data_IF_608290450925
#
_entry.id   IF_608290450925
#
_cell.length_a   1.000
_cell.length_b   1.000
_cell.length_c   1.000
_cell.angle_alpha   90.00
_cell.angle_beta   90.00
_cell.angle_gamma   90.00
#
_symmetry.space_group_name_H-M   'P 1'
#
loop_
_entity.id
_entity.type
_entity.pdbx_description
1 polymer ?
#
# COMPACT_ATOMS: atom_id res chain seq x y z
N UNK A 1 40.11 32.36 18.73
CA UNK A 1 39.96 30.43 19.04
C UNK A 1 38.36 30.69 19.20
N UNK A 2 38.15 29.67 18.75
CA UNK A 2 36.33 29.53 19.14
C UNK A 2 36.35 28.31 19.46
N UNK A 3 35.38 28.07 20.40
CA UNK A 3 35.32 26.57 21.31
C UNK A 3 33.83 25.84 20.72
N UNK A 4 34.74 25.07 19.43
CA UNK A 4 34.14 24.23 18.57
C UNK A 4 33.38 23.21 19.44
N UNK A 5 32.08 22.85 19.61
CA UNK A 5 31.71 21.50 20.25
C UNK A 5 30.31 20.31 18.73
N UNK A 6 31.07 19.02 18.67
CA UNK A 6 30.62 18.22 18.49
C UNK A 6 29.70 17.19 19.43
N UNK A 7 28.56 16.98 19.13
CA UNK A 7 27.45 16.25 20.14
C UNK A 7 27.00 15.45 19.30
N UNK A 8 26.51 14.06 20.05
CA UNK A 8 26.12 12.95 19.25
C UNK A 8 24.21 12.84 19.32
N UNK A 9 23.59 12.53 18.58
CA UNK A 9 22.26 12.97 18.62
C UNK A 9 21.46 11.44 17.58
N UNK A 10 21.15 10.71 18.07
CA UNK A 10 20.54 9.68 16.98
C UNK A 10 21.66 9.01 15.99
N UNK A 11 22.76 8.47 16.17
CA UNK A 11 23.75 8.00 15.81
C UNK A 11 24.53 9.19 14.39
N UNK A 12 24.23 10.01 14.84
CA UNK A 12 24.58 11.38 14.05
C UNK A 12 25.76 12.48 14.79
N UNK A 13 26.56 13.00 14.32
CA UNK A 13 27.22 13.59 15.29
C UNK A 13 26.74 15.53 14.27
N UNK A 14 26.31 16.23 15.20
CA UNK A 14 26.05 17.18 15.07
C UNK A 14 27.08 18.71 15.47
N UNK A 15 27.42 19.89 15.01
CA UNK A 15 28.11 20.92 15.25
C UNK A 15 27.70 22.15 15.34
N UNK A 16 28.41 23.01 16.48
CA UNK A 16 28.31 24.00 16.80
C UNK A 16 29.35 24.87 17.74
N UNK A 17 28.68 26.01 18.00
CA UNK A 17 29.82 26.92 18.39
C UNK A 17 29.65 27.43 20.04
N UNK A 18 30.10 26.69 20.95
CA UNK A 18 29.88 27.44 22.13
C UNK A 18 29.26 29.16 22.51
N UNK A 19 28.66 29.30 22.83
CA UNK A 19 28.47 30.83 23.22
C UNK A 19 28.13 30.91 25.13
N UNK A 20 27.57 29.96 25.62
CA UNK A 20 27.15 29.71 27.15
C UNK A 20 27.28 28.32 27.48
N UNK A 21 28.58 27.92 28.65
CA UNK A 21 28.79 27.18 29.16
C UNK A 21 27.43 26.84 30.57
N UNK A 22 26.15 26.16 30.53
CA UNK A 22 25.69 25.96 31.94
C UNK A 22 25.52 24.75 32.23
N UNK A 23 25.31 24.62 33.59
CA UNK A 23 25.43 23.31 34.47
C UNK A 23 24.48 22.60 33.55
N UNK A 24 23.51 22.68 33.32
CA UNK A 24 22.77 21.77 32.69
C UNK A 24 21.93 21.40 31.04
N UNK A 25 22.71 23.08 30.83
CA UNK A 25 22.36 23.27 29.64
C UNK A 25 23.27 23.72 28.94
N UNK A 26 23.70 23.54 27.25
CA UNK A 26 24.77 24.64 26.85
C UNK A 26 23.82 25.00 26.01
N UNK A 27 24.42 26.51 25.91
CA UNK A 27 23.92 27.54 24.46
C UNK A 27 25.01 27.34 23.11
N UNK A 28 24.46 26.80 22.04
CA UNK A 28 25.13 26.96 20.94
C UNK A 28 24.65 27.63 20.08
N UNK A 29 25.53 27.73 19.21
CA UNK A 29 25.15 29.06 17.98
C UNK A 29 25.36 27.51 16.74
N UNK A 30 24.64 26.91 15.99
CA UNK A 30 24.72 25.52 15.06
C UNK A 30 25.76 27.12 13.49
N UNK A 31 26.38 25.93 13.10
CA UNK A 31 26.59 26.55 11.84
C UNK A 31 25.88 26.91 10.53
N UNK A 32 24.53 26.95 10.78
CA UNK A 32 23.41 28.08 10.09
C UNK A 32 23.04 29.11 10.90
N UNK A 33 24.05 29.62 11.82
CA UNK A 33 23.74 30.64 12.69
C UNK A 33 22.20 30.80 13.42
N UNK A 34 22.01 29.50 13.97
CA UNK A 34 20.71 29.62 14.77
C UNK A 34 21.47 29.22 16.09
N UNK A 35 20.62 29.69 17.10
CA UNK A 35 21.04 29.65 18.59
C UNK A 35 20.04 28.27 18.67
N UNK A 36 21.04 27.44 19.58
CA UNK A 36 20.06 26.31 20.35
C UNK A 36 20.43 25.78 21.79
N UNK A 37 19.54 25.25 22.49
CA UNK A 37 19.90 24.93 23.75
C UNK A 37 20.41 23.17 23.66
N UNK A 38 21.36 22.76 24.12
CA UNK A 38 21.88 21.29 24.65
C UNK A 38 21.85 21.08 25.49
N UNK A 39 20.96 19.77 25.92
CA UNK A 39 21.40 19.18 27.65
C UNK A 39 22.97 19.22 27.75
N UNK A 40 23.47 19.01 28.48
CA UNK A 40 24.70 18.62 29.09
C UNK A 40 24.91 17.06 29.42
N UNK A 41 23.83 16.42 29.33
CA UNK A 41 23.91 15.09 29.23
C UNK A 41 24.12 14.09 28.37
N UNK A 42 24.13 15.00 27.11
CA UNK A 42 24.65 14.23 25.55
C UNK A 42 26.50 14.19 25.85
N UNK A 43 26.74 13.28 25.03
CA UNK A 43 28.15 13.00 24.58
C UNK A 43 28.67 13.87 23.94
N UNK A 44 29.98 15.20 24.62
CA UNK A 44 30.35 16.20 23.94
C UNK A 44 31.57 15.70 23.55
N UNK A 45 32.33 16.20 22.19
CA UNK A 45 33.35 16.51 22.20
C UNK A 45 33.70 18.09 21.80
N UNK A 46 35.37 18.49 22.53
CA UNK A 46 35.49 20.13 22.72
C UNK A 46 36.51 20.75 21.76
N UNK A 47 36.41 21.13 20.76
CA UNK A 47 37.65 21.52 19.96
C UNK A 47 37.79 23.36 19.99
N UNK A 48 39.16 23.30 20.65
CA UNK A 48 39.95 24.84 20.40
C UNK A 48 40.29 25.19 18.99
N UNK A 49 39.73 25.86 18.24
CA UNK A 49 39.85 25.98 16.74
C UNK A 49 40.28 27.19 16.56
N UNK A 50 41.40 27.37 15.50
CA UNK A 50 41.58 28.86 15.75
C UNK A 50 41.68 29.51 13.73
N UNK A 51 41.28 28.03 12.92
CA UNK A 51 40.42 28.30 11.77
C UNK A 51 39.45 28.32 11.59
N UNK A 52 38.63 28.52 10.61
CA UNK A 52 36.73 28.20 9.91
C UNK A 52 36.82 27.20 10.39
N UNK A 53 35.09 26.82 11.17
CA UNK A 53 35.02 26.17 11.65
C UNK A 53 34.44 24.76 10.32
N UNK A 54 34.03 25.37 9.18
CA UNK A 54 33.65 24.26 8.19
C UNK A 54 34.73 23.74 7.64
N UNK A 55 35.75 24.58 7.23
CA UNK A 55 37.12 24.05 6.77
C UNK A 55 37.92 22.93 8.08
N UNK A 56 37.55 23.45 8.92
CA UNK A 56 38.23 22.33 10.42
C UNK A 56 36.88 21.03 10.23
N UNK A 57 35.68 21.46 10.69
CA UNK A 57 35.25 19.91 10.49
C UNK A 57 35.19 19.74 8.53
N UNK A 58 35.58 19.83 7.63
CA UNK A 58 35.78 19.01 6.30
C UNK A 58 36.81 18.43 6.38
N UNK A 59 38.16 18.94 6.46
CA UNK A 59 39.58 18.37 6.92
C UNK A 59 39.16 17.00 7.95
N UNK A 60 38.49 17.18 9.04
CA UNK A 60 38.11 15.91 9.67
C UNK A 60 37.56 14.75 9.43
N UNK A 61 36.74 15.64 8.66
CA UNK A 61 35.73 14.50 7.79
C UNK A 61 36.74 13.51 6.29
N UNK A 62 37.29 14.66 5.89
CA UNK A 62 38.49 14.34 5.23
C UNK A 62 39.63 12.53 5.96
N UNK A 63 40.16 12.73 6.92
CA UNK A 63 40.59 12.20 8.05
C UNK A 63 39.89 10.98 8.53
N UNK A 64 38.63 10.84 8.48
CA UNK A 64 37.83 10.02 8.87
C UNK A 64 37.49 9.30 7.80
N UNK A 65 37.60 9.60 6.68
CA UNK A 65 37.35 8.77 5.64
C UNK A 65 38.45 8.09 5.14
N UNK A 66 39.64 8.03 5.75
CA UNK A 66 41.00 7.41 5.46
C UNK A 66 41.06 6.23 6.41
N UNK A 67 40.07 6.47 7.76
CA UNK A 67 40.03 5.21 8.64
C UNK A 67 39.68 4.37 8.31
N UNK A 68 39.85 3.04 7.65
CA UNK A 68 39.22 1.44 8.09
C UNK A 68 38.37 1.22 8.87
N UNK A 69 37.32 1.45 8.88
CA UNK A 69 36.04 0.75 10.00
C UNK A 69 36.10 -0.49 10.07
N UNK A 70 36.47 -1.27 9.25
CA UNK A 70 36.38 -2.66 8.65
C UNK A 70 37.62 -3.52 9.70
N UNK A 71 39.30 -2.85 9.13
CA UNK A 71 40.01 -3.20 10.00
C UNK A 71 39.79 -3.14 11.07
N UNK A 72 39.64 -1.83 11.86
CA UNK A 72 39.01 -1.26 12.77
C UNK A 72 37.88 -2.23 13.82
N UNK A 73 37.20 -2.65 12.84
CA UNK A 73 36.30 -3.97 13.46
C UNK A 73 37.15 -5.51 13.97
N UNK A 74 37.34 -5.67 13.16
CA UNK A 74 38.46 -7.16 13.03
C UNK A 74 39.33 -7.19 14.12
N UNK A 75 39.63 -6.35 14.72
CA UNK A 75 40.65 -5.82 15.97
C UNK A 75 39.98 -5.52 17.24
N UNK A 76 38.68 -5.95 17.61
CA UNK A 76 37.09 -5.82 18.52
C UNK A 76 36.43 -7.30 18.72
N UNK A 77 35.84 -7.33 19.50
CA UNK A 77 34.98 -8.33 20.20
C UNK A 77 33.78 -8.21 19.41
N UNK A 78 33.20 -8.77 18.39
CA UNK A 78 31.95 -8.63 17.85
C UNK A 78 30.67 -8.75 19.11
N UNK A 79 29.78 -7.82 19.13
CA UNK A 79 29.08 -7.27 20.47
C UNK A 79 29.68 -6.67 21.41
N UNK A 80 30.80 -6.65 21.53
CA UNK A 80 31.90 -5.51 22.60
C UNK A 80 31.35 -4.43 22.73
N UNK A 81 31.48 -3.52 23.77
CA UNK A 81 31.03 -1.80 23.58
C UNK A 81 32.40 -1.40 24.22
N UNK A 82 33.07 -0.31 23.76
CA UNK A 82 34.21 0.20 23.97
C UNK A 82 34.05 1.81 23.87
N UNK A 83 34.92 2.13 25.21
CA UNK A 83 35.19 4.00 25.34
C UNK A 83 35.78 4.22 23.63
N UNK A 84 35.20 5.26 23.49
CA UNK A 84 36.01 6.11 22.69
C UNK A 84 37.18 6.68 22.71
N UNK A 85 37.95 6.86 23.99
CA UNK A 85 39.35 7.21 24.23
C UNK A 85 40.11 5.66 23.97
N UNK A 86 39.90 4.87 24.22
CA UNK A 86 40.40 3.47 24.71
C UNK A 86 40.31 2.88 23.04
N UNK A 87 39.15 2.79 22.35
CA UNK A 87 39.41 3.16 20.80
C UNK A 87 40.58 3.60 19.78
N UNK A 88 40.43 4.77 20.12
CA UNK A 88 41.44 5.43 19.88
C UNK A 88 42.10 5.72 20.51
N UNK A 89 43.09 5.35 21.40
CA UNK A 89 44.56 4.70 21.93
C UNK A 89 44.72 3.36 21.25
N UNK A 90 43.88 2.13 20.74
CA UNK A 90 43.94 1.13 20.02
C UNK A 90 44.59 1.74 18.70
N UNK A 91 43.80 2.44 18.05
CA UNK A 91 43.93 3.05 16.46
C UNK A 91 45.42 3.88 15.69
N UNK A 92 45.15 4.88 17.23
CA UNK A 92 46.67 5.75 16.54
C UNK A 92 47.80 5.00 17.67
N UNK A 93 47.78 3.98 18.40
CA UNK A 93 49.03 3.48 19.32
C UNK A 93 49.16 4.83 20.32
N UNK A 94 48.70 5.56 20.60
CA UNK A 94 49.09 6.89 21.63
C UNK A 94 48.29 6.84 22.79
N UNK A 95 49.10 7.26 24.04
CA UNK A 95 48.61 6.87 25.32
C UNK A 95 47.57 7.95 25.78
N UNK A 96 47.33 9.27 25.33
CA UNK A 96 46.46 9.74 25.75
C UNK A 96 46.05 10.45 24.03
N UNK A 97 45.03 10.24 23.25
CA UNK A 97 44.53 10.47 22.09
C UNK A 97 44.27 11.77 22.38
N UNK A 98 44.33 13.11 21.24
CA UNK A 98 43.85 14.30 21.37
C UNK A 98 42.17 14.31 21.05
N UNK A 99 41.52 15.34 21.45
CA UNK A 99 40.15 15.90 20.96
C UNK A 99 39.72 15.17 19.33
N UNK A 100 40.72 15.68 18.40
CA UNK A 100 40.66 15.68 17.02
C UNK A 100 40.38 14.61 16.69
N UNK A 101 41.29 13.53 16.97
CA UNK A 101 41.85 11.88 16.56
C UNK A 101 40.46 10.77 17.46
N UNK A 102 39.88 11.47 18.33
CA UNK A 102 38.64 10.83 18.98
C UNK A 102 37.00 11.28 18.25
N UNK A 103 37.49 12.51 17.70
CA UNK A 103 36.42 12.80 16.55
C UNK A 103 36.20 12.17 14.90
N UNK A 104 37.73 12.40 14.45
CA UNK A 104 37.98 11.61 13.94
C UNK A 104 37.71 10.29 13.41
N UNK A 105 38.10 9.03 15.01
CA UNK A 105 37.62 8.10 15.10
C UNK A 105 35.95 7.96 15.19
N UNK A 106 35.41 8.81 15.73
CA UNK A 106 34.24 8.51 16.16
C UNK A 106 33.08 8.74 14.61
N UNK A 107 33.92 9.72 13.88
CA UNK A 107 32.96 9.90 12.48
C UNK A 107 33.38 8.66 11.94
N UNK A 108 34.38 8.18 11.90
CA UNK A 108 34.61 7.05 11.11
C UNK A 108 33.55 5.65 11.29
N UNK A 109 33.82 5.61 12.61
CA UNK A 109 32.61 4.14 13.02
C UNK A 109 31.38 4.70 13.04
N UNK A 110 30.98 5.99 12.99
CA UNK A 110 28.87 6.51 12.57
C UNK A 110 29.02 6.53 11.16
N UNK A 111 30.22 6.29 10.47
CA UNK A 111 30.40 6.42 9.06
C UNK A 111 30.37 5.06 8.51
N UNK A 112 30.23 3.97 9.21
CA UNK A 112 31.15 2.75 9.05
C UNK A 112 29.59 2.14 9.74
N UNK A 113 28.49 2.46 9.15
CA UNK A 113 26.74 1.79 10.34
C UNK A 113 26.75 0.50 10.17
N UNK A 114 27.72 -0.32 9.51
CA UNK A 114 28.09 -1.62 9.32
C UNK A 114 28.20 -2.42 10.21
N UNK A 115 29.28 -1.30 10.68
CA UNK A 115 30.73 -2.18 11.42
C UNK A 115 30.21 -1.84 13.27
N UNK A 116 30.13 -0.33 12.83
CA UNK A 116 29.74 0.23 14.14
C UNK A 116 28.05 0.67 14.99
N UNK A 117 27.72 0.81 16.32
CA UNK A 117 26.54 1.65 16.44
C UNK A 117 27.37 2.97 17.88
N UNK A 118 26.67 3.65 17.87
CA UNK A 118 27.17 4.84 18.93
C UNK A 118 25.98 4.72 19.69
N UNK A 119 26.01 4.92 20.86
CA UNK A 119 25.17 5.00 22.61
C UNK A 119 24.81 6.25 22.52
N UNK A 120 24.01 6.85 23.23
CA UNK A 120 23.68 7.97 23.45
C UNK A 120 25.00 8.76 24.14
N UNK A 121 26.08 7.61 24.89
CA UNK A 121 26.66 8.06 26.10
C UNK A 121 28.03 8.45 25.53
N UNK A 122 28.15 8.13 23.69
CA UNK A 122 29.48 8.06 23.65
C UNK A 122 30.65 6.95 23.06
N UNK A 123 29.89 5.80 23.61
CA UNK A 123 30.34 4.05 22.97
C UNK A 123 29.71 3.79 22.21
N UNK A 124 31.20 3.35 21.85
CA UNK A 124 30.94 2.65 20.32
C UNK A 124 30.97 1.21 20.54
N UNK A 125 29.76 0.27 20.31
CA UNK A 125 29.67 -0.79 20.01
C UNK A 125 29.94 -1.61 18.59
N UNK A 126 30.78 -2.69 18.66
CA UNK A 126 30.88 -3.44 17.48
C UNK A 126 29.96 -4.69 16.68
N UNK A 127 29.63 -4.72 15.87
CA UNK A 127 28.78 -4.92 15.13
C UNK A 127 29.01 -6.77 15.05
N UNK A 128 27.97 -7.74 15.40
CA UNK A 128 28.47 -9.20 15.12
C UNK A 128 28.27 -9.66 13.78
N UNK A 129 29.18 -10.86 13.71
CA UNK A 129 29.19 -11.12 12.33
C UNK A 129 28.07 -11.40 11.49
N UNK A 130 26.61 -11.64 12.58
CA UNK A 130 25.46 -12.01 12.13
C UNK A 130 24.90 -10.83 11.99
N UNK A 131 25.05 -9.76 12.65
CA UNK A 131 24.43 -8.11 11.99
C UNK A 131 25.06 -7.80 10.89
N UNK A 132 26.08 -7.70 10.97
CA UNK A 132 27.05 -7.36 9.77
C UNK A 132 26.08 -8.09 8.52
N UNK A 133 26.41 -9.65 8.31
CA UNK A 133 25.68 -10.26 7.64
C UNK A 133 24.40 -10.36 6.94
N UNK A 134 23.86 -9.54 8.08
CA UNK A 134 22.35 -9.30 7.84
C UNK A 134 21.88 -7.68 7.19
N UNK A 135 23.14 -6.54 8.03
CA UNK A 135 23.27 -5.44 6.90
C UNK A 135 23.28 -5.89 5.68
N UNK A 136 24.50 -6.59 5.32
CA UNK A 136 24.98 -6.87 3.78
C UNK A 136 23.93 -7.46 2.61
N UNK A 137 22.80 -8.43 3.62
CA UNK A 137 21.90 -8.99 2.60
C UNK A 137 20.98 -7.88 2.68
N UNK A 138 20.46 -6.83 3.53
CA UNK A 138 19.74 -6.00 3.21
C UNK A 138 20.20 -4.64 2.75
N UNK A 139 21.20 -4.58 2.35
CA UNK A 139 21.81 -3.21 1.46
C UNK A 139 21.54 -3.91 0.23
N UNK A 140 22.21 -5.18 -0.13
CA UNK A 140 22.36 -5.93 -1.47
C UNK A 140 20.60 -5.90 -2.01
N UNK A 141 19.67 -6.37 -1.15
CA UNK A 141 18.38 -6.47 -1.43
C UNK A 141 18.02 -5.20 -1.65
N UNK A 142 18.17 -4.23 -1.03
CA UNK A 142 17.87 -2.77 -1.37
C UNK A 142 18.19 -2.06 -2.89
N UNK A 143 19.47 -2.67 -2.82
CA UNK A 143 20.20 -2.31 -4.23
C UNK A 143 19.62 -2.97 -5.39
N UNK A 144 19.34 -4.27 -5.14
CA UNK A 144 18.74 -4.89 -6.67
C UNK A 144 17.33 -4.50 -6.33
N UNK A 145 16.71 -3.88 -5.44
CA UNK A 145 14.94 -3.65 -5.95
C UNK A 145 15.12 -2.15 -6.11
N UNK A 146 16.00 -1.96 -6.13
CA UNK A 146 16.11 -0.05 -6.72
C UNK A 146 16.63 -0.47 -7.98
N UNK A 147 17.61 -1.46 -8.49
CA UNK A 147 18.21 -1.69 -10.18
C UNK A 147 16.69 -2.32 -10.69
N UNK A 148 15.89 -2.91 -10.05
CA UNK A 148 15.00 -3.41 -10.29
C UNK A 148 13.67 -2.24 -11.01
N UNK A 149 13.40 -1.64 -9.99
CA UNK A 149 12.25 -0.44 -10.20
C UNK A 149 12.74 -0.16 -11.30
N UNK A 150 14.40 1.26 -11.13
CA UNK A 150 15.07 1.45 -12.50
C UNK A 150 14.48 1.10 -13.75
N UNK A 151 14.62 -0.38 -13.62
CA UNK A 151 14.78 -0.93 -15.11
C UNK A 151 13.23 -1.42 -15.42
N UNK A 152 12.32 -1.33 -14.33
CA UNK A 152 10.71 -1.48 -14.62
C UNK A 152 10.59 -0.27 -15.20
N UNK A 153 10.73 0.66 -14.78
CA UNK A 153 10.27 2.26 -15.17
C UNK A 153 10.94 2.51 -16.62
N UNK A 154 12.32 1.99 -16.82
CA UNK A 154 12.64 2.07 -17.95
C UNK A 154 12.47 1.08 -19.17
N UNK A 155 11.29 0.11 -19.12
CA UNK A 155 10.70 -0.75 -19.62
C UNK A 155 9.34 -0.01 -19.95
N UNK A 156 8.77 0.56 -18.89
CA UNK A 156 7.52 0.99 -19.19
C UNK A 156 7.41 1.91 -20.10
N UNK A 157 8.41 3.22 -19.78
CA UNK A 157 8.76 4.11 -21.12
C UNK A 157 9.35 3.62 -22.20
N UNK A 158 9.98 2.58 -22.22
CA UNK A 158 10.17 2.43 -23.57
C UNK A 158 9.10 1.35 -24.60
N UNK A 159 7.99 0.82 -23.87
CA UNK A 159 6.97 0.42 -24.07
C UNK A 159 5.77 1.37 -24.51
N UNK A 160 5.82 2.66 -23.91
CA UNK A 160 5.11 4.40 -24.16
C UNK A 160 4.97 4.23 -25.46
N UNK A 161 7.32 4.59 -26.00
CA UNK A 161 7.47 5.07 -26.51
C UNK A 161 7.59 4.81 -28.12
N UNK A 162 7.59 3.12 -27.95
CA UNK A 162 7.83 2.31 -28.89
C UNK A 162 7.09 1.54 -29.22
N UNK A 163 6.19 1.00 -28.57
CA UNK A 163 5.22 0.52 -28.12
C UNK A 163 5.43 -1.28 -28.31
N UNK A 164 4.71 -2.30 -28.69
CA UNK A 164 5.16 -3.91 -29.03
C UNK A 164 6.78 -3.78 -29.41
N UNK A 165 7.12 -2.77 -30.15
CA UNK A 165 8.79 -2.84 -30.78
C UNK A 165 9.55 -2.84 -29.74
N UNK A 166 9.47 -2.20 -28.33
CA UNK A 166 10.40 -1.88 -27.59
C UNK A 166 10.63 -3.53 -26.91
N UNK A 167 9.20 -3.86 -26.35
CA UNK A 167 9.13 -4.81 -26.01
C UNK A 167 9.47 -6.54 -25.90
N UNK A 168 9.43 -6.62 -27.36
CA UNK A 168 10.15 -8.05 -28.42
C UNK A 168 10.83 -8.67 -27.58
N UNK A 169 12.06 -8.26 -27.01
CA UNK A 169 12.91 -9.43 -26.02
C UNK A 169 12.68 -10.17 -24.95
N UNK A 170 11.22 -9.70 -24.25
CA UNK A 170 10.98 -11.25 -23.26
C UNK A 170 9.38 -10.70 -22.88
N UNK A 171 8.88 -11.58 -23.59
CA UNK A 171 7.57 -11.58 -24.19
C UNK A 171 6.28 -12.57 -23.01
N UNK A 172 7.22 -13.11 -22.09
CA UNK A 172 6.65 -13.47 -20.78
C UNK A 172 6.66 -12.39 -19.82
N UNK A 173 7.65 -11.80 -19.20
CA UNK A 173 7.37 -10.46 -18.80
C UNK A 173 6.40 -9.47 -19.40
N UNK A 174 6.25 -9.53 -20.12
CA UNK A 174 5.51 -7.89 -21.00
C UNK A 174 4.09 -9.01 -20.62
N UNK A 175 3.31 -9.99 -20.80
CA UNK A 175 2.29 -11.14 -20.84
C UNK A 175 2.12 -10.36 -18.99
N UNK A 176 2.32 -10.73 -18.39
CA UNK A 176 2.11 -10.46 -16.66
C UNK A 176 2.07 -9.35 -16.35
N UNK A 177 2.98 -8.57 -17.19
CA UNK A 177 2.68 -6.64 -16.69
C UNK A 177 1.21 -6.60 -17.19
N UNK A 178 0.95 -6.62 -18.61
CA UNK A 178 -0.84 -6.72 -18.89
C UNK A 178 -1.21 -6.89 -17.95
N UNK A 179 -1.54 -8.56 -17.96
CA UNK A 179 -2.28 -8.92 -17.15
C UNK A 179 -2.22 -8.44 -15.83
N UNK A 180 -1.71 -7.32 -15.15
CA UNK A 180 -1.24 -6.92 -13.75
C UNK A 180 -2.17 -5.62 -13.76
N UNK A 181 -1.61 -4.81 -15.07
CA UNK A 181 -2.41 -3.17 -15.11
C UNK A 181 -3.99 -3.49 -15.80
N UNK A 182 -3.98 -4.55 -16.37
CA UNK A 182 -5.19 -5.09 -16.81
C UNK A 182 -6.51 -5.48 -15.28
N UNK A 183 -5.54 -6.00 -14.32
CA UNK A 183 -6.85 -6.27 -13.05
C UNK A 183 -6.62 -4.98 -12.43
N UNK A 184 -5.27 -4.45 -12.11
CA UNK A 184 -5.21 -2.72 -11.61
C UNK A 184 -6.71 -2.03 -12.09
N UNK A 185 -7.01 -2.26 -13.65
CA UNK A 185 -7.75 -1.26 -13.75
C UNK A 185 -9.11 -2.04 -13.68
N UNK A 186 -9.15 -3.27 -13.53
CA UNK A 186 -10.41 -3.78 -13.31
C UNK A 186 -11.25 -3.58 -12.00
N UNK A 187 -10.50 -4.26 -11.36
CA UNK A 187 -10.55 -4.15 -9.60
C UNK A 187 -10.58 -3.04 -8.81
N UNK A 188 -9.85 -2.08 -9.38
CA UNK A 188 -9.26 -1.25 -8.63
C UNK A 188 -8.45 -1.24 -7.06
N UNK A 189 -8.23 -2.69 -7.09
CA UNK A 189 -6.89 -3.23 -6.35
C UNK A 189 -5.51 -2.38 -6.10
N UNK A 190 -5.14 -2.11 -5.52
CA UNK A 190 -3.52 -1.80 -5.84
C UNK A 190 -3.06 -3.12 -6.37
N UNK A 191 -1.68 -2.79 -7.30
CA UNK A 191 -0.61 -3.77 -7.39
C UNK A 191 -0.14 -4.13 -6.57
N UNK A 192 -0.80 -5.43 -5.45
CA UNK A 192 0.03 -5.26 -3.86
C UNK A 192 1.06 -6.54 -4.31
N UNK A 193 0.85 -7.56 -5.00
CA UNK A 193 1.82 -8.85 -5.62
C UNK A 193 2.41 -8.03 -6.48
N UNK A 194 2.51 -7.24 -6.93
CA UNK A 194 3.63 -6.30 -7.65
C UNK A 194 4.43 -5.08 -7.37
N UNK A 195 4.96 -5.37 -6.22
CA UNK A 195 5.38 -3.71 -5.71
C UNK A 195 6.46 -2.89 -6.27
N UNK A 196 7.23 -3.96 -7.38
CA UNK A 196 8.40 -2.73 -8.61
C UNK A 196 7.33 -2.31 -9.34
N UNK A 197 6.20 -3.23 -9.89
CA UNK A 197 5.29 -2.49 -11.07
C UNK A 197 4.37 -1.35 -10.36
N UNK A 198 3.83 -1.72 -9.38
CA UNK A 198 3.24 -0.47 -8.25
C UNK A 198 4.21 0.46 -7.89
N UNK A 199 5.11 0.56 -7.89
CA UNK A 199 6.24 1.59 -7.93
C UNK A 199 7.01 2.60 -8.96
N UNK A 200 6.88 1.59 -10.20
CA UNK A 200 7.35 2.20 -11.21
C UNK A 200 5.95 3.01 -12.15
N UNK A 201 4.84 2.45 -12.21
CA UNK A 201 3.64 3.01 -12.16
C UNK A 201 3.39 4.49 -11.50
N UNK A 202 3.89 4.24 -10.45
CA UNK A 202 3.27 5.63 -9.86
C UNK A 202 4.63 6.67 -10.43
N UNK A 203 6.09 6.04 -10.41
CA UNK A 203 7.25 7.13 -11.00
C UNK A 203 6.56 7.85 -11.83
N UNK A 204 6.14 6.96 -13.17
CA UNK A 204 5.43 7.34 -14.29
C UNK A 204 3.93 8.93 -14.06
N UNK A 205 3.62 8.35 -13.31
CA UNK A 205 2.39 8.64 -13.36
C UNK A 205 2.92 10.18 -12.58
N UNK A 206 3.61 10.10 -11.74
CA UNK A 206 4.04 11.65 -11.38
C UNK A 206 4.86 12.49 -12.03
N UNK A 207 5.70 11.63 -13.34
CA UNK A 207 6.55 12.06 -14.27
C UNK A 207 5.29 13.16 -15.59
N UNK A 208 3.98 12.37 -15.73
CA UNK A 208 2.96 13.05 -16.16
C UNK A 208 2.37 13.55 -15.58
N UNK A 209 2.44 13.70 -14.64
CA UNK A 209 1.19 14.58 -13.87
C UNK A 209 -0.06 13.87 -14.08
N UNK A 210 -0.27 12.60 -14.18
CA UNK A 210 -1.53 12.00 -14.29
C UNK A 210 -2.22 11.34 -13.23
N UNK A 211 -3.32 9.89 -13.59
CA UNK A 211 -3.48 9.44 -12.27
C UNK A 211 -3.08 8.39 -12.72
N UNK A 212 -2.90 7.19 -11.40
CA UNK A 212 -2.28 5.77 -12.09
C UNK A 212 -3.29 4.87 -13.30
N UNK A 213 -4.53 5.02 -12.84
CA UNK A 213 -5.56 4.01 -13.77
C UNK A 213 -4.95 5.20 -15.22
N UNK A 214 -4.71 6.12 -15.23
CA UNK A 214 -4.57 6.75 -16.99
C UNK A 214 -3.47 6.34 -17.69
N UNK A 215 -2.32 6.49 -16.26
CA UNK A 215 -0.72 5.92 -16.82
C UNK A 215 -1.00 4.49 -16.95
N UNK A 216 -1.95 3.61 -16.27
CA UNK A 216 -2.09 2.03 -16.86
C UNK A 216 -2.72 2.09 -18.23
N UNK A 217 -3.73 2.72 -18.80
CA UNK A 217 -3.84 2.83 -19.86
C UNK A 217 -3.56 3.33 -20.81
N UNK A 218 -2.62 4.31 -20.59
CA UNK A 218 -1.65 4.44 -21.90
C UNK A 218 -0.57 3.30 -21.96
N UNK A 219 -0.33 2.50 -21.26
CA UNK A 219 0.69 1.92 -21.04
C UNK A 219 0.08 0.68 -22.16
N UNK A 220 -0.73 -0.15 -21.66
CA UNK A 220 -1.78 -1.08 -22.69
C UNK A 220 -2.04 -0.36 -23.92
N UNK A 221 -2.38 0.83 -23.93
CA UNK A 221 -2.92 0.88 -25.42
C UNK A 221 -1.52 1.02 -26.32
N UNK A 222 -0.51 1.33 -25.82
CA UNK A 222 0.74 1.49 -26.29
C UNK A 222 1.21 0.45 -26.76
N UNK A 223 0.63 -0.61 -25.69
CA UNK A 223 0.96 -2.62 -26.33
C UNK A 223 -0.42 -3.02 -26.91
N UNK A 224 -1.28 -2.35 -27.47
CA UNK A 224 -2.09 -2.79 -28.28
C UNK A 224 -2.79 -4.15 -27.48
N UNK A 225 -2.88 -3.94 -26.14
CA UNK A 225 -3.56 -4.91 -25.43
C UNK A 225 -4.66 -4.05 -24.65
N UNK A 226 -5.28 -3.12 -24.79
CA UNK A 226 -6.46 -2.16 -24.04
C UNK A 226 -7.59 -2.95 -24.72
N UNK A 227 -8.55 -3.70 -23.78
CA UNK A 227 -9.60 -4.01 -24.45
C UNK A 227 -10.41 -3.17 -24.87
N UNK A 228 -11.51 -2.94 -25.66
CA UNK A 228 -12.38 -2.10 -26.19
C UNK A 228 -13.44 -1.71 -24.80
N UNK A 229 -13.87 -0.67 -24.84
CA UNK A 229 -14.42 0.13 -23.84
C UNK A 229 -15.57 -0.63 -23.12
N UNK A 230 -16.74 -1.52 -24.47
CA UNK A 230 -17.68 -2.19 -23.83
C UNK A 230 -16.76 -3.53 -23.05
N UNK A 231 -15.87 -4.77 -24.12
CA UNK A 231 -15.26 -5.53 -22.82
C UNK A 231 -14.45 -4.67 -21.97
N UNK A 232 -14.08 -4.13 -21.55
CA UNK A 232 -13.71 -3.26 -20.21
C UNK A 232 -14.66 -3.22 -19.34
N UNK A 233 -15.99 -2.71 -19.74
CA UNK A 233 -17.27 -2.35 -18.43
C UNK A 233 -17.89 -3.73 -18.68
N UNK A 234 -18.03 -4.41 -19.41
CA UNK A 234 -18.55 -5.87 -19.15
C UNK A 234 -17.81 -6.87 -18.43
N UNK A 235 -16.30 -7.05 -18.42
CA UNK A 235 -15.22 -7.92 -17.44
C UNK A 235 -15.77 -6.81 -16.09
N UNK A 236 -15.42 -5.72 -15.97
CA UNK A 236 -16.08 -4.90 -14.53
C UNK A 236 -17.14 -5.24 -14.30
N UNK A 237 -18.30 -5.28 -14.91
CA UNK A 237 -19.69 -6.11 -14.53
C UNK A 237 -20.01 -7.35 -13.77
N UNK A 238 -18.66 -8.33 -14.94
CA UNK A 238 -18.87 -9.67 -14.46
C UNK A 238 -17.68 -10.30 -14.13
N UNK A 239 -17.06 -8.83 -13.20
CA UNK A 239 -16.01 -9.70 -12.04
C UNK A 239 -16.69 -9.50 -10.75
N UNK A 240 -17.89 -9.20 -10.62
CA UNK A 240 -19.32 -9.48 -9.66
C UNK A 240 -20.24 -10.79 -9.66
N UNK A 241 -20.06 -11.93 -11.26
CA UNK A 241 -20.67 -12.65 -11.27
C UNK A 241 -20.93 -13.53 -9.94
N UNK A 242 -22.12 -14.21 -10.85
CA UNK A 242 -22.05 -15.61 -9.74
C UNK A 242 -22.89 -16.67 -10.43
N UNK A 243 -22.45 -17.36 -10.44
CA UNK A 243 -22.69 -18.82 -11.04
C UNK A 243 -24.20 -18.88 -11.01
N UNK A 244 -24.96 -19.37 -12.40
CA UNK A 244 -26.18 -19.82 -12.44
C UNK A 244 -26.98 -19.15 -13.39
N UNK A 245 -26.82 -17.95 -13.60
CA UNK A 245 -28.04 -16.88 -14.48
C UNK A 245 -28.28 -17.47 -15.73
N UNK A 246 -29.22 -17.19 -16.50
CA UNK A 246 -29.81 -17.31 -17.76
C UNK A 246 -28.79 -16.08 -18.94
N UNK A 247 -27.33 -15.98 -18.40
CA UNK A 247 -26.41 -15.53 -19.67
C UNK A 247 -26.63 -15.84 -20.98
N UNK A 248 -26.96 -15.23 -21.69
CA UNK A 248 -26.62 -16.43 -23.62
C UNK A 248 -25.69 -16.97 -23.36
N UNK A 249 -25.31 -17.63 -24.49
CA UNK A 249 -23.78 -18.21 -24.75
C UNK A 249 -22.50 -16.91 -25.74
N UNK A 250 -22.52 -15.61 -24.94
CA UNK A 250 -21.94 -14.93 -25.33
C UNK A 250 -20.71 -15.66 -24.26
N UNK A 251 -19.97 -16.17 -24.96
CA UNK A 251 -18.51 -16.90 -24.54
C UNK A 251 -18.21 -15.79 -23.56
N UNK A 252 -17.73 -16.82 -22.27
CA UNK A 252 -17.18 -15.62 -21.22
C UNK A 252 -16.23 -15.24 -22.38
N UNK A 253 -16.37 -14.11 -22.41
CA UNK A 253 -14.98 -13.14 -23.00
C UNK A 253 -13.52 -13.49 -21.88
N UNK A 254 -12.45 -13.82 -22.55
CA UNK A 254 -10.98 -14.29 -21.59
C UNK A 254 -10.98 -13.39 -20.08
N UNK A 255 -11.82 -12.28 -20.53
CA UNK A 255 -11.43 -10.95 -19.35
C UNK A 255 -12.53 -11.27 -18.32
N UNK A 256 -14.13 -11.55 -18.40
CA UNK A 256 -14.75 -12.03 -17.48
C UNK A 256 -14.43 -13.36 -16.85
N UNK A 257 -13.78 -14.15 -17.49
CA UNK A 257 -13.26 -15.84 -16.80
C UNK A 257 -11.99 -15.47 -15.71
N UNK A 258 -11.22 -14.64 -15.78
CA UNK A 258 -10.78 -14.31 -14.81
C UNK A 258 -10.69 -13.96 -12.94
N UNK A 259 -12.01 -13.70 -13.12
CA UNK A 259 -12.11 -13.24 -12.09
C UNK A 259 -13.58 -13.84 -11.11
N UNK A 260 -13.17 -14.35 -9.21
CA UNK A 260 -13.91 -15.41 -8.87
C UNK A 260 -15.48 -15.05 -8.97
N UNK A 261 -16.04 -16.01 -9.15
CA UNK A 261 -17.29 -15.53 -8.70
C UNK A 261 -17.99 -15.81 -7.67
N UNK A 262 -18.96 -15.07 -7.47
CA UNK A 262 -19.37 -15.38 -5.51
C UNK A 262 -19.59 -16.97 -5.48
N UNK A 263 -18.80 -17.34 -4.23
CA UNK A 263 -19.00 -18.27 -4.16
C UNK A 263 -19.73 -19.05 -3.72
N UNK A 264 -20.30 -20.44 -4.43
CA UNK A 264 -21.65 -21.19 -4.51
C UNK A 264 -21.67 -20.77 -2.89
N UNK A 265 -21.14 -21.57 -1.85
CA UNK A 265 -21.46 -21.41 -0.78
C UNK A 265 -21.78 -20.60 0.34
N UNK A 266 -21.21 -19.56 -0.21
CA UNK A 266 -22.10 -17.67 0.50
C UNK A 266 -23.16 -17.87 -0.18
N UNK A 267 -24.20 -18.13 -1.29
CA UNK A 267 -24.75 -18.00 -1.51
C UNK A 267 -26.00 -19.26 -1.08
N UNK A 268 -25.79 -20.44 -1.22
CA UNK A 268 -26.34 -21.28 -0.39
C UNK A 268 -26.69 -21.52 1.23
N UNK A 269 -25.33 -20.90 1.84
CA UNK A 269 -25.75 -20.78 3.07
C UNK A 269 -26.72 -18.82 3.35
N UNK A 270 -26.84 -18.71 2.44
CA UNK A 270 -27.83 -17.16 2.09
C UNK A 270 -29.37 -17.39 2.45
N UNK A 271 -29.12 -18.73 1.44
CA UNK A 271 -30.33 -19.26 0.79
C UNK A 271 -31.09 -20.25 2.42
N UNK A 272 -30.03 -20.45 3.16
CA UNK A 272 -30.79 -21.81 4.36
C UNK A 272 -30.66 -20.55 5.11
N UNK A 273 -30.46 -19.66 5.43
CA UNK A 273 -30.79 -18.76 6.62
C UNK A 273 -31.64 -18.08 6.51
N UNK A 274 -32.25 -18.28 4.84
CA UNK A 274 -33.90 -16.55 4.65
C UNK A 274 -34.73 -18.09 4.30
N UNK A 275 -34.57 -19.53 4.23
CA UNK A 275 -35.71 -20.64 4.30
C UNK A 275 -35.86 -20.88 5.98
N UNK A 276 -35.21 -20.58 6.91
CA UNK A 276 -35.43 -21.30 8.24
C UNK A 276 -36.01 -19.94 9.04
N UNK A 277 -35.81 -18.79 8.12
CA UNK A 277 -36.36 -17.33 9.72
C UNK A 277 -37.91 -17.05 8.67
N UNK A 278 -38.09 -17.46 7.51
CA UNK A 278 -39.15 -17.03 6.39
C UNK A 278 -40.05 -17.19 7.52
N UNK A 279 -40.36 -18.57 7.79
CA UNK A 279 -41.37 -19.11 8.60
C UNK A 279 -41.83 -17.68 10.04
N UNK A 280 -40.38 -17.75 10.57
CA UNK A 280 -40.70 -16.86 12.07
C UNK A 280 -41.36 -15.30 11.45
N UNK A 281 -41.29 -14.52 10.55
CA UNK A 281 -41.87 -13.38 10.57
C UNK A 281 -43.25 -13.20 10.59
N UNK A 282 -43.55 -11.68 11.44
CA UNK A 282 -45.01 -11.44 10.88
C UNK A 282 -45.66 -11.49 10.08
N UNK A 283 -47.05 -11.81 9.56
CA UNK A 283 -48.15 -11.82 8.70
C UNK A 283 -48.23 -10.19 8.02
N UNK A 284 -48.23 -9.76 7.10
CA UNK A 284 -48.69 -8.70 7.41
C UNK A 284 -50.45 -7.98 7.10
N UNK A 285 -50.89 -7.36 7.95
CA UNK A 285 -52.27 -6.91 8.10
C UNK A 285 -52.80 -7.16 6.67
N UNK A 286 -53.03 -7.49 5.58
CA UNK A 286 -53.47 -7.20 3.98
C UNK A 286 -54.21 -8.58 3.33
N UNK A 287 -55.17 -8.11 3.08
CA UNK A 287 -56.15 -9.63 2.70
C UNK A 287 -55.24 -9.69 1.10
N UNK A 288 -55.38 -8.57 0.22
CA UNK A 288 -55.05 -8.70 -1.03
C UNK A 288 -53.97 -7.91 -1.73
N UNK A 289 -53.01 -8.62 -1.99
CA UNK A 289 -51.86 -7.51 -2.72
C UNK A 289 -51.91 -7.98 -4.15
N UNK A 290 -51.81 -6.95 -5.57
CA UNK A 290 -51.24 -7.20 -6.17
C UNK A 290 -50.13 -6.60 -7.15
N UNK A 291 -49.15 -6.80 -7.77
CA UNK A 291 -48.06 -6.56 -9.29
C UNK A 291 -49.14 -6.58 -9.96
N UNK A 292 -48.56 -5.22 -10.82
CA UNK A 292 -48.62 -4.95 -12.17
C UNK A 292 -47.63 -5.00 -13.41
N UNK A 293 -46.86 -6.00 -13.80
CA UNK A 293 -45.72 -6.35 -14.60
C UNK A 293 -46.18 -6.31 -16.28
N UNK A 294 -45.15 -5.93 -16.99
CA UNK A 294 -44.78 -6.85 -17.84
C UNK A 294 -44.84 -8.65 -17.98
N UNK A 295 -45.89 -9.18 -18.76
CA UNK A 295 -46.25 -10.66 -18.64
C UNK A 295 -44.52 -11.54 -18.95
N UNK A 296 -43.47 -11.33 -19.24
CA UNK A 296 -42.09 -11.32 -19.58
C UNK A 296 -41.45 -11.01 -17.67
N UNK A 297 -42.05 -10.60 -17.07
CA UNK A 297 -41.06 -10.01 -15.23
C UNK A 297 -41.11 -11.45 -15.02
N UNK A 298 -39.57 -11.73 -14.64
CA UNK A 298 -40.03 -12.66 -14.15
C UNK A 298 -39.40 -12.39 -12.33
N UNK A 299 -39.00 -11.37 -12.01
CA UNK A 299 -38.61 -10.54 -10.64
C UNK A 299 -39.45 -9.47 -10.27
N UNK A 300 -40.70 -10.03 -9.51
CA UNK A 300 -41.11 -8.62 -9.32
C UNK A 300 -41.11 -8.18 -7.31
N UNK A 301 -40.78 -7.01 -7.79
CA UNK A 301 -39.66 -6.25 -6.91
C UNK A 301 -41.36 -5.55 -5.97
N UNK A 302 -42.52 -5.27 -6.69
CA UNK A 302 -43.40 -4.54 -5.99
C UNK A 302 -44.47 -4.66 -6.24
N UNK A 303 -45.62 -4.74 -5.10
CA UNK A 303 -46.77 -4.96 -4.77
C UNK A 303 -47.55 -3.79 -4.50
N UNK A 304 -49.06 -4.33 -4.74
CA UNK A 304 -49.51 -3.14 -4.11
C UNK A 304 -50.86 -3.75 -3.05
N UNK A 305 -51.70 -2.98 -2.36
CA UNK A 305 -52.78 -3.09 -2.16
C UNK A 305 -53.36 -1.82 -1.41
N UNK A 306 -54.59 -2.14 -2.43
CA UNK A 306 -56.05 -0.65 -1.59
C UNK A 306 -56.71 -0.92 -0.71
N UNK A 307 -56.99 -0.38 0.06
CA UNK A 307 -58.12 -0.59 1.19
C UNK A 307 -59.50 0.81 1.59
N UNK A 308 -60.12 1.03 1.95
CA UNK A 308 -60.68 2.23 2.48
C UNK A 308 -61.87 2.27 3.91
N UNK A 309 -60.45 2.61 4.53
CA UNK A 309 -60.69 2.46 6.46
C UNK A 309 -62.11 3.36 6.11
N UNK A 310 -62.44 3.51 7.93
CA UNK A 310 -63.60 3.88 8.59
C UNK A 310 -63.47 5.20 8.28
N UNK A 311 -62.60 5.90 7.88
CA UNK A 311 -61.83 7.25 7.98
C UNK A 311 -62.78 7.62 6.08
N UNK A 312 -63.17 6.52 5.34
CA UNK A 312 -63.67 7.23 4.23
C UNK A 312 -62.14 7.71 3.20
N UNK A 313 -61.05 7.53 3.62
CA UNK A 313 -59.53 7.81 3.11
C UNK A 313 -59.40 6.31 2.26
N UNK A 314 -58.99 6.78 0.92
CA UNK A 314 -57.99 5.27 0.30
C UNK A 314 -56.60 5.46 0.82
N UNK A 315 -56.37 4.27 1.37
CA UNK A 315 -55.29 3.67 1.92
C UNK A 315 -54.48 2.80 0.87
N UNK A 316 -53.46 2.82 0.00
CA UNK A 316 -51.96 2.19 -0.48
C UNK A 316 -51.21 1.81 0.05
N UNK A 317 -51.46 0.66 0.52
CA UNK A 317 -49.60 -0.06 1.59
C UNK A 317 -49.59 -0.72 -0.47
N UNK A 318 -47.60 -0.13 -0.07
CA UNK A 318 -46.55 -0.17 -1.30
C UNK A 318 -45.68 -1.44 -0.45
N UNK A 319 -45.57 -2.74 -1.27
CA UNK A 319 -45.33 -3.83 -0.64
C UNK A 319 -43.98 -3.87 -1.65
N UNK A 320 -42.60 -3.80 -0.93
CA UNK A 320 -41.53 -4.31 -1.66
C UNK A 320 -40.70 -5.30 -1.34
N UNK A 321 -40.21 -5.85 -2.11
CA UNK A 321 -39.51 -7.38 -2.09
C UNK A 321 -38.00 -6.83 -1.15
N UNK A 322 -37.83 -7.50 0.08
CA UNK A 322 -36.89 -7.34 0.99
C UNK A 322 -35.64 -8.24 1.03
N UNK A 323 -34.89 -8.82 0.08
CA UNK A 323 -33.51 -9.14 0.02
C UNK A 323 -32.48 -8.26 1.10
N UNK A 324 -32.22 -7.39 1.47
CA UNK A 324 -31.59 -6.66 2.36
C UNK A 324 -31.91 -6.96 3.39
N UNK A 325 -32.96 -7.78 4.04
CA UNK A 325 -33.34 -8.27 5.08
C UNK A 325 -32.07 -9.15 5.71
N UNK A 326 -32.04 -10.27 4.75
CA UNK A 326 -30.77 -11.25 4.87
C UNK A 326 -29.82 -11.19 4.24
N UNK A 327 -29.50 -10.57 3.49
CA UNK A 327 -28.38 -10.13 2.66
C UNK A 327 -27.01 -8.97 3.97
N UNK A 328 -26.33 -9.77 4.39
CA UNK A 328 -25.53 -8.82 5.72
C UNK A 328 -24.63 -7.72 4.53
N UNK A 329 -24.35 -6.45 5.20
CA UNK A 329 -23.26 -5.57 5.41
C UNK A 329 -22.38 -6.03 5.08
N UNK A 330 -21.14 -6.00 3.72
CA UNK A 330 -20.14 -6.58 3.98
C UNK A 330 -20.01 -8.30 3.71
N UNK A 331 -20.99 -8.67 3.04
CA UNK A 331 -20.68 -9.94 3.01
C UNK A 331 -20.33 -10.23 1.52
N UNK A 332 -19.80 -11.44 0.98
CA UNK A 332 -19.78 -11.70 -0.51
C UNK A 332 -20.78 -11.44 -1.74
N UNK A 333 -22.10 -11.19 -1.26
CA UNK A 333 -23.28 -11.10 -1.92
C UNK A 333 -23.08 -9.37 -2.24
N UNK A 334 -23.50 -9.66 -0.92
CA UNK A 334 -23.57 -7.90 -1.00
C UNK A 334 -22.78 -6.90 -1.53
N UNK A 335 -21.47 -7.19 -1.46
CA UNK A 335 -20.13 -6.61 -2.29
C UNK A 335 -19.90 -6.70 -3.66
N UNK A 336 -20.73 -7.96 -4.01
CA UNK A 336 -21.00 -8.26 -5.41
C UNK A 336 -22.04 -7.46 -5.95
N UNK A 337 -23.23 -7.14 -4.82
CA UNK A 337 -24.42 -6.08 -5.31
C UNK A 337 -23.87 -4.99 -5.31
N UNK A 338 -23.59 -4.38 -4.16
CA UNK A 338 -22.87 -2.86 -4.67
C UNK A 338 -22.09 -2.77 -5.66
N UNK A 339 -20.86 -3.35 -6.05
CA UNK A 339 -20.19 -3.27 -7.20
C UNK A 339 -20.86 -3.03 -8.40
N UNK A 340 -22.08 -4.10 -8.89
CA UNK A 340 -22.66 -4.21 -9.63
C UNK A 340 -23.17 -2.75 -9.81
N UNK A 341 -24.36 -2.30 -8.86
CA UNK A 341 -25.76 -1.40 -8.86
C UNK A 341 -26.89 -1.11 -8.91
N UNK A 342 -26.42 -2.01 -10.69
CA UNK A 342 -28.12 -2.46 -11.38
C UNK A 342 -27.90 -3.39 -11.70
N UNK A 343 -29.20 -4.01 -12.11
CA UNK A 343 -29.54 -4.64 -13.19
C UNK A 343 -29.60 -4.56 -14.47
N UNK A 344 -28.75 -4.90 -15.50
CA UNK A 344 -28.14 -4.30 -16.81
C UNK A 344 -29.41 -4.94 -17.90
N UNK A 345 -30.06 -4.19 -18.47
CA UNK A 345 -31.07 -4.96 -19.68
C UNK A 345 -31.08 -4.64 -20.88
N UNK A 346 -29.97 -5.77 -21.67
CA UNK A 346 -30.06 -5.46 -22.78
C UNK A 346 -31.22 -6.04 -23.77
N UNK A 347 -31.21 -5.69 -25.30
CA UNK A 347 -32.26 -6.63 -26.16
C UNK A 347 -32.59 -7.83 -26.01
N UNK A 348 -31.60 -8.58 -26.01
CA UNK A 348 -31.69 -9.94 -26.16
C UNK A 348 -31.56 -10.97 -24.58
N UNK A 349 -30.82 -10.18 -23.74
CA UNK A 349 -30.47 -10.87 -22.25
C UNK A 349 -30.18 -9.56 -20.98
N UNK A 350 -30.27 -10.35 -19.78
CA UNK A 350 -30.56 -9.82 -18.79
C UNK A 350 -29.28 -10.10 -17.81
N UNK A 351 -28.99 -9.22 -17.03
CA UNK A 351 -27.27 -9.51 -16.24
C UNK A 351 -27.87 -9.05 -14.78
N UNK A 352 -28.99 -9.41 -14.22
CA UNK A 352 -29.29 -9.13 -12.80
C UNK A 352 -28.36 -8.96 -12.04
N UNK A 353 -28.88 -8.30 -10.77
CA UNK A 353 -27.49 -7.29 -9.77
C UNK A 353 -27.74 -8.61 -8.47
N UNK A 354 -28.28 -9.63 -8.39
CA UNK A 354 -28.55 -10.53 -7.47
C UNK A 354 -28.31 -11.91 -8.19
N UNK A 355 -27.78 -12.89 -7.19
CA UNK A 355 -28.12 -14.30 -7.84
C UNK A 355 -29.75 -14.68 -8.11
N UNK A 356 -29.99 -15.41 -9.53
CA UNK A 356 -30.98 -15.92 -9.18
C UNK A 356 -31.91 -16.64 -8.71
N UNK A 357 -30.98 -17.47 -7.35
CA UNK A 357 -31.82 -18.18 -6.96
C UNK A 357 -32.53 -17.03 -5.44
N UNK A 358 -31.61 -16.07 -5.09
CA UNK A 358 -32.03 -15.39 -4.59
C UNK A 358 -33.19 -14.39 -4.76
N UNK A 359 -33.13 -14.23 -6.20
CA UNK A 359 -34.16 -13.42 -6.62
C UNK A 359 -35.39 -14.32 -6.94
N UNK A 360 -35.49 -15.64 -6.81
CA UNK A 360 -36.46 -16.23 -7.08
C UNK A 360 -37.41 -16.62 -5.13
N UNK A 361 -36.58 -16.37 -4.84
CA UNK A 361 -36.81 -16.32 -2.99
C UNK A 361 -37.29 -15.08 -2.76
N UNK A 362 -37.22 -13.40 -3.14
CA UNK A 362 -37.24 -12.26 -2.97
C UNK A 362 -38.59 -11.89 -4.02
N UNK A 363 -38.70 -12.72 -5.06
CA UNK A 363 -39.68 -12.10 -6.36
C UNK A 363 -41.23 -12.44 -5.60
N UNK A 364 -42.23 -11.46 -5.74
CA UNK A 364 -43.27 -11.43 -5.10
C UNK A 364 -44.39 -12.32 -6.37
N UNK A 365 -44.05 -13.16 -6.37
CA UNK A 365 -44.86 -14.63 -7.15
C UNK A 365 -46.06 -14.47 -6.81
N UNK A 366 -47.69 -14.89 -7.39
CA UNK A 366 -48.55 -15.31 -7.03
C UNK A 366 -48.95 -16.35 -6.36
N UNK A 367 -49.34 -16.24 -5.33
CA UNK A 367 -49.24 -17.67 -4.22
C UNK A 367 -48.83 -18.02 -3.13
N UNK A 368 -47.29 -17.38 -2.84
CA UNK A 368 -46.25 -17.94 -2.49
C UNK A 368 -46.31 -16.27 -1.12
N UNK A 369 -45.66 -16.70 -0.15
CA UNK A 369 -45.62 -16.25 1.15
C UNK A 369 -43.79 -15.37 1.41
N UNK A 370 -43.78 -13.92 0.98
CA UNK A 370 -42.84 -13.35 0.59
C UNK A 370 -42.40 -11.88 1.23
N UNK A 371 -41.06 -12.02 2.24
CA UNK A 371 -41.24 -10.49 3.13
C UNK A 371 -40.72 -9.40 2.03
N UNK A 372 -41.26 -8.60 2.77
CA UNK A 372 -41.44 -7.52 1.96
C UNK A 372 -41.57 -6.40 2.89
#
# INVERSE_FOLDING_TARGET
MAVLIEWLEKNKTHWGILREDGLTKLQVMTLSGKNISVSAKRFFLRHIVNEDPAEYIAALQKEADEVDAGLLHSELRGGGEYDLSDLTRLWYSRQEPGVREKAVLLSACLRGEKWFKADPSGRIRAATEEEILRRERDEERRLRARSALEDMVKLLRDCLESGQKACRKQPKTLQNIQDDLLDFLLQRHRLEHNPILKDALAALADEGRIGHEEAARRILQSLDSMPDPYSLFMAKFSSAFIPGDESPEYSFQPLCSRYPLVESESVDRLISDVTDLLPSLPDADVKTVFSIDHVGTKEVDDALSVGIPENGRVCVGVHVAAPGLFIPEGSPVHSAASRRTTTVYQPDCKWAMLPKELIELFSLQQGRRIPV
#
